data_IF_572519470022
#
_entry.id   IF_572519470022
#
_cell.length_a   1.000
_cell.length_b   1.000
_cell.length_c   1.000
_cell.angle_alpha   90.00
_cell.angle_beta   90.00
_cell.angle_gamma   90.00
#
_symmetry.space_group_name_H-M   'P 1'
#
loop_
_entity.id
_entity.type
_entity.pdbx_description
1 polymer ?
#
# COMPACT_ATOMS: atom_id res chain seq x y z
N UNK A 1 -32.24 3.38 17.01
CA UNK A 1 -30.90 3.29 16.71
C UNK A 1 -30.11 1.82 16.75
N UNK A 2 -29.94 1.26 15.99
CA UNK A 2 -29.21 0.29 15.66
C UNK A 2 -28.09 0.18 15.50
N UNK A 3 -26.43 -0.50 16.81
CA UNK A 3 -25.29 -0.89 16.43
C UNK A 3 -25.21 -1.80 15.59
N UNK A 4 -24.25 -1.66 14.51
CA UNK A 4 -24.08 -2.42 13.62
C UNK A 4 -23.17 -3.34 14.29
N UNK A 5 -23.19 -4.49 14.16
CA UNK A 5 -21.60 -5.12 15.15
C UNK A 5 -20.62 -5.36 14.24
N UNK A 6 -19.18 -4.84 15.10
CA UNK A 6 -18.56 -4.58 14.71
C UNK A 6 -18.43 -6.29 14.79
N UNK A 7 -17.31 -7.01 13.63
CA UNK A 7 -16.71 -8.11 13.49
C UNK A 7 -15.78 -8.36 14.31
N UNK A 8 -15.63 -9.03 15.13
CA UNK A 8 -14.14 -9.39 15.88
C UNK A 8 -13.04 -9.81 14.92
N UNK A 9 -12.10 -9.51 14.76
CA UNK A 9 -10.99 -9.34 13.98
C UNK A 9 -10.15 -10.44 14.58
N UNK A 10 -9.50 -11.59 13.59
CA UNK A 10 -9.35 -13.01 13.21
C UNK A 10 -7.78 -12.83 14.39
N UNK A 11 -7.53 -14.12 14.93
CA UNK A 11 -6.61 -14.07 15.71
C UNK A 11 -5.02 -13.40 14.48
N UNK A 12 -5.35 -13.78 13.36
CA UNK A 12 -3.79 -13.01 12.36
C UNK A 12 -4.42 -11.56 12.33
N UNK A 13 -5.16 -11.18 12.43
CA UNK A 13 -5.48 -9.49 12.41
C UNK A 13 -4.48 -8.61 13.84
N UNK A 14 -5.02 -9.52 14.60
CA UNK A 14 -4.32 -8.97 16.12
C UNK A 14 -3.05 -9.18 16.51
N UNK A 15 -2.21 -10.09 15.75
CA UNK A 15 -0.67 -10.10 15.56
C UNK A 15 -0.38 -9.48 14.86
N UNK A 16 -0.75 -9.12 13.67
CA UNK A 16 -0.29 -7.72 12.98
C UNK A 16 -0.04 -6.47 13.17
N UNK A 17 -1.17 -6.12 13.91
CA UNK A 17 -1.60 -4.95 14.93
C UNK A 17 -0.68 -4.86 16.27
N UNK A 18 -0.55 -6.03 16.85
CA UNK A 18 0.25 -5.61 18.19
C UNK A 18 1.52 -5.53 17.49
N UNK A 19 2.38 -6.30 16.60
CA UNK A 19 4.09 -5.72 16.02
C UNK A 19 4.03 -4.77 15.46
N UNK A 20 2.98 -3.81 14.66
CA UNK A 20 2.71 -2.74 14.74
C UNK A 20 3.06 -1.84 15.65
N UNK A 21 1.98 -1.91 16.59
CA UNK A 21 2.33 -0.92 18.27
C UNK A 21 3.76 -0.53 18.21
N UNK A 22 4.09 -1.55 18.69
CA UNK A 22 5.67 -1.92 19.39
C UNK A 22 6.33 -1.27 18.23
N UNK A 23 6.50 -1.16 16.81
CA UNK A 23 7.73 -0.60 16.34
C UNK A 23 7.30 0.37 15.28
N UNK A 24 6.22 1.22 15.44
CA UNK A 24 5.93 2.93 15.38
C UNK A 24 6.77 3.66 15.29
N UNK A 25 7.76 3.59 16.47
CA UNK A 25 8.70 4.43 16.71
C UNK A 25 9.97 3.87 15.95
N UNK A 26 10.28 2.95 15.40
CA UNK A 26 11.55 2.56 14.57
C UNK A 26 11.05 2.64 13.41
N UNK A 27 9.80 2.38 12.68
CA UNK A 27 9.36 1.63 11.33
C UNK A 27 10.38 3.08 10.42
N UNK A 28 10.11 3.84 10.30
CA UNK A 28 9.88 5.13 9.45
C UNK A 28 11.36 4.88 9.01
N UNK A 29 12.59 4.51 9.57
CA UNK A 29 13.95 3.96 9.85
C UNK A 29 14.25 2.96 9.16
N UNK A 30 13.44 1.61 9.61
CA UNK A 30 13.30 0.45 8.71
C UNK A 30 12.61 0.81 7.12
N UNK A 31 11.67 1.59 6.71
CA UNK A 31 11.28 2.52 5.78
C UNK A 31 12.45 2.51 4.99
N UNK A 32 13.78 3.09 5.94
CA UNK A 32 14.41 4.16 4.88
C UNK A 32 14.99 3.42 4.04
N UNK A 33 15.26 1.83 4.22
CA UNK A 33 15.60 1.17 2.91
C UNK A 33 15.23 0.75 1.75
N UNK A 34 13.59 1.20 1.78
CA UNK A 34 12.66 1.03 0.48
C UNK A 34 12.28 2.59 0.05
N UNK A 35 13.04 3.25 0.99
CA UNK A 35 12.53 4.80 -0.23
C UNK A 35 13.05 5.06 -1.63
N UNK A 36 14.09 4.38 -2.10
CA UNK A 36 14.31 4.42 -3.47
C UNK A 36 12.94 3.74 -3.92
N UNK A 37 12.35 2.27 -3.71
CA UNK A 37 11.84 1.90 -4.41
C UNK A 37 9.74 2.59 -3.80
N UNK A 38 9.95 3.17 -3.26
CA UNK A 38 8.91 4.54 -3.23
C UNK A 38 8.76 5.23 -4.13
N UNK A 39 10.09 5.90 -3.79
CA UNK A 39 9.72 6.80 -5.42
C UNK A 39 9.99 6.97 -6.81
N UNK A 40 10.48 5.27 -7.11
CA UNK A 40 10.05 4.90 -8.19
C UNK A 40 8.30 4.22 -8.14
N UNK A 41 8.11 3.72 -7.40
CA UNK A 41 6.48 3.55 -6.98
C UNK A 41 5.42 4.88 -8.15
N UNK A 42 5.93 5.63 -7.10
CA UNK A 42 5.52 7.21 -6.83
C UNK A 42 5.85 7.79 -8.76
N UNK A 43 7.08 7.73 -8.88
CA UNK A 43 7.40 8.22 -10.35
C UNK A 43 6.76 7.80 -11.68
N UNK A 44 6.75 6.00 -11.15
CA UNK A 44 5.74 5.31 -12.56
C UNK A 44 4.19 5.10 -11.89
N UNK A 45 3.53 5.38 -11.21
CA UNK A 45 2.03 5.99 -11.22
C UNK A 45 1.96 7.34 -11.60
N UNK A 46 2.75 8.24 -11.33
CA UNK A 46 2.69 9.57 -12.54
C UNK A 46 1.31 9.99 -11.98
N UNK A 47 0.78 10.25 -11.10
CA UNK A 47 -0.54 10.99 -11.24
C UNK A 47 -0.44 12.49 -11.43
N UNK A 48 -1.74 12.38 -12.71
CA UNK A 48 -2.20 13.89 -12.99
C UNK A 48 -2.10 15.26 -11.69
N UNK A 49 -1.87 16.11 -12.03
CA UNK A 49 -2.31 17.72 -10.95
C UNK A 49 -3.82 17.14 -11.06
N UNK A 50 -4.49 17.49 -9.66
CA UNK A 50 -5.76 17.42 -9.28
C UNK A 50 -6.13 16.20 -9.24
N UNK A 51 -5.57 14.75 -9.44
CA UNK A 51 -5.81 13.72 -9.25
C UNK A 51 -6.09 13.42 -7.73
N UNK A 52 -7.17 12.50 -7.45
CA UNK A 52 -7.68 11.79 -6.42
C UNK A 52 -6.37 10.76 -6.47
N UNK A 53 -5.61 10.27 -5.60
CA UNK A 53 -4.81 9.30 -5.55
C UNK A 53 -5.58 8.46 -4.17
N UNK A 54 -5.80 6.97 -4.43
CA UNK A 54 -5.50 6.33 -3.05
C UNK A 54 -4.30 5.64 -2.60
N UNK A 55 -3.61 5.72 -1.32
CA UNK A 55 -2.33 5.49 -0.39
C UNK A 55 -2.92 4.21 0.26
N UNK A 56 -2.95 3.17 -0.50
CA UNK A 56 -3.84 1.62 0.24
C UNK A 56 -2.78 1.19 1.31
N UNK A 57 -2.82 0.89 2.50
CA UNK A 57 -2.15 1.09 3.53
C UNK A 57 -0.80 1.89 3.77
N UNK A 58 -1.29 3.15 3.85
CA UNK A 58 -0.41 4.58 3.88
C UNK A 58 0.45 4.26 5.07
N UNK A 59 0.06 3.77 5.60
CA UNK A 59 1.43 3.63 7.31
C UNK A 59 1.32 5.17 8.12
N UNK A 60 2.86 5.54 8.42
CA UNK A 60 3.11 6.99 8.81
C UNK A 60 2.74 7.70 7.07
N UNK A 61 2.52 7.29 6.07
CA UNK A 61 2.53 8.80 5.42
C UNK A 61 4.08 8.90 4.57
N UNK A 62 4.61 8.45 4.29
CA UNK A 62 5.85 8.56 3.76
C UNK A 62 5.77 8.52 2.33
N UNK A 63 5.03 8.56 1.65
CA UNK A 63 4.55 8.56 0.67
C UNK A 63 3.74 10.22 0.39
N UNK A 64 3.18 10.39 0.94
CA UNK A 64 2.61 11.70 1.15
C UNK A 64 2.96 12.61 -0.16
N UNK A 65 4.45 13.01 0.85
CA UNK A 65 4.95 14.15 0.28
C UNK A 65 5.91 13.83 -1.09
N UNK A 66 5.84 12.89 -1.93
CA UNK A 66 6.14 12.28 -3.04
C UNK A 66 4.68 12.54 -3.70
N UNK A 67 3.59 12.07 -3.55
CA UNK A 67 2.13 12.20 -4.28
C UNK A 67 1.93 13.45 -4.64
N UNK A 68 2.21 14.24 -3.32
CA UNK A 68 1.54 15.86 -3.04
C UNK A 68 2.42 16.82 -4.13
N UNK A 69 3.69 16.11 -3.91
CA UNK A 69 4.38 16.59 -5.64
C UNK A 69 4.02 16.97 -6.90
N UNK A 70 3.09 15.58 -6.96
CA UNK A 70 2.69 15.20 -8.54
C UNK A 70 1.38 16.12 -8.74
N UNK A 71 0.42 15.79 -7.67
CA UNK A 71 -1.39 16.00 -7.41
C UNK A 71 -1.06 17.59 -7.43
N UNK A 72 -0.45 18.02 -6.27
CA UNK A 72 -0.50 19.37 -6.05
C UNK A 72 -2.06 19.71 -4.91
N UNK A 73 -1.77 21.35 -4.93
CA UNK A 73 -3.19 21.43 -3.78
C UNK A 73 -4.64 21.31 -4.28
N UNK A 74 -4.63 21.18 -5.46
CA UNK A 74 -5.96 20.53 -6.03
C UNK A 74 -6.14 19.22 -5.72
N UNK A 75 -5.20 18.45 -6.19
CA UNK A 75 -5.40 16.92 -6.16
C UNK A 75 -6.02 16.68 -4.11
N UNK A 76 -6.06 15.47 -4.44
CA UNK A 76 -6.56 14.30 -2.90
C UNK A 76 -5.73 13.42 -2.76
N UNK A 77 -5.40 13.34 -1.53
CA UNK A 77 -4.87 11.92 -1.08
C UNK A 77 -5.88 11.20 -0.10
N UNK A 78 -5.89 10.08 -0.45
CA UNK A 78 -6.83 9.24 0.79
C UNK A 78 -6.06 8.02 1.16
N UNK A 79 -5.56 8.50 2.22
CA UNK A 79 -4.51 7.31 3.07
C UNK A 79 -5.96 6.39 3.93
N UNK A 80 -5.14 4.95 3.42
CA UNK A 80 -5.85 3.97 4.17
C UNK A 80 -5.09 3.23 4.97
N UNK A 81 -5.24 3.08 6.74
CA UNK A 81 -4.58 2.41 7.21
C UNK A 81 -4.99 1.66 8.54
N UNK A 82 -5.11 0.30 8.63
CA UNK A 82 -5.88 -0.32 9.60
C UNK A 82 -5.16 0.16 11.03
N UNK A 83 -3.63 0.04 11.46
CA UNK A 83 -3.14 0.65 12.42
C UNK A 83 -3.20 1.97 13.22
N UNK A 84 -3.72 2.36 13.95
CA UNK A 84 -3.96 3.42 14.51
C UNK A 84 -2.88 4.40 14.93
N UNK A 85 -1.70 3.45 15.75
CA UNK A 85 -0.83 4.09 15.34
C UNK A 85 0.14 4.71 14.64
N UNK A 86 -0.05 3.98 13.46
CA UNK A 86 1.04 4.55 12.47
C UNK A 86 0.20 5.55 11.53
N UNK A 87 -1.75 5.40 11.44
CA UNK A 87 -2.37 6.52 11.49
C UNK A 87 -1.77 7.45 11.70
N UNK A 88 -2.06 7.62 13.14
CA UNK A 88 -1.74 8.84 14.00
C UNK A 88 -0.43 9.85 13.76
N UNK A 89 0.63 8.75 13.50
CA UNK A 89 2.09 9.34 12.65
C UNK A 89 1.78 10.44 11.70
N UNK A 90 0.96 9.61 10.50
CA UNK A 90 0.42 10.22 9.31
C UNK A 90 -0.31 11.27 9.50
N UNK A 91 -0.84 11.41 10.34
CA UNK A 91 -1.95 12.97 10.68
C UNK A 91 -0.95 13.83 11.48
N UNK A 92 -0.35 13.78 11.94
CA UNK A 92 1.28 14.82 12.54
C UNK A 92 1.78 15.06 11.36
N UNK A 93 2.22 13.91 10.27
CA UNK A 93 2.66 14.67 9.38
C UNK A 93 1.54 15.45 8.52
N UNK A 94 0.96 15.37 7.83
CA UNK A 94 -0.13 16.01 7.68
C UNK A 94 -0.37 16.92 8.34
N UNK A 95 -0.59 17.07 9.61
CA UNK A 95 -0.42 18.56 10.18
C UNK A 95 0.84 19.82 10.18
N UNK A 96 1.90 19.02 9.97
CA UNK A 96 3.03 19.63 10.14
C UNK A 96 3.31 20.08 8.92
N UNK A 97 3.25 19.74 7.60
CA UNK A 97 3.34 19.85 5.94
C UNK A 97 1.98 21.03 6.01
N UNK A 98 0.88 21.15 6.89
CA UNK A 98 -0.38 22.09 6.35
C UNK A 98 -0.94 21.68 5.07
N UNK A 99 -1.23 20.42 4.83
CA UNK A 99 -2.06 19.95 3.95
C UNK A 99 -3.39 19.91 4.45
N UNK A 100 -4.39 20.21 3.54
CA UNK A 100 -5.24 20.26 3.57
C UNK A 100 -6.41 19.32 2.99
N UNK A 101 -5.35 18.45 1.65
CA UNK A 101 -6.57 17.55 0.91
C UNK A 101 -6.14 16.31 1.10
N UNK A 102 -5.62 15.94 2.00
CA UNK A 102 -4.76 14.74 2.45
C UNK A 102 -6.30 13.76 3.80
N UNK A 103 -7.17 12.85 3.52
CA UNK A 103 -8.37 12.13 3.93
C UNK A 103 -7.56 10.78 4.44
N UNK A 104 -7.64 10.35 5.85
CA UNK A 104 -7.08 9.50 6.47
C UNK A 104 -8.19 8.50 6.90
N UNK A 105 -8.77 7.34 7.12
CA UNK A 105 -8.94 6.28 7.45
C UNK A 105 -8.62 5.52 7.89
N UNK A 106 -9.07 5.22 8.95
CA UNK A 106 -8.90 3.80 9.91
C UNK A 106 -9.68 3.04 9.44
N UNK A 107 -8.68 1.72 8.72
CA UNK A 107 -9.62 0.96 8.34
C UNK A 107 -9.27 0.02 7.96
N UNK A 108 -9.31 -1.76 7.66
CA UNK A 108 -8.42 -2.43 6.62
C UNK A 108 -8.95 -1.69 5.22
N UNK A 109 -8.13 -2.54 4.19
CA UNK A 109 -9.27 -1.72 2.97
C UNK A 109 -10.07 -2.37 2.56
N UNK A 110 -10.50 -3.88 3.23
CA UNK A 110 -11.61 -4.12 2.18
C UNK A 110 -12.64 -3.58 3.33
N UNK A 111 -12.66 -3.03 4.07
CA UNK A 111 -13.23 -2.49 5.48
C UNK A 111 -13.74 -0.93 5.34
N UNK A 112 -12.92 -0.16 3.97
CA UNK A 112 -12.46 1.15 3.83
C UNK A 112 -14.04 1.93 3.70
N UNK A 113 -14.60 2.76 4.08
CA UNK A 113 -15.48 3.35 3.71
C UNK A 113 -14.81 4.74 2.70
N UNK A 114 -14.49 4.20 1.56
CA UNK A 114 -14.32 5.04 0.60
C UNK A 114 -15.59 5.20 -0.12
N UNK A 115 -15.23 6.78 -0.72
CA UNK A 115 -16.37 7.66 -1.24
C UNK A 115 -15.82 7.92 -2.96
N UNK A 116 -17.00 7.80 -3.58
CA UNK A 116 -16.59 8.55 -5.06
C UNK A 116 -15.01 7.73 -5.88
N UNK A 117 -14.56 8.01 -6.87
CA UNK A 117 -13.89 7.36 -7.83
C UNK A 117 -12.35 8.30 -7.55
N UNK A 118 -11.33 7.30 -7.35
CA UNK A 118 -10.10 7.72 -7.55
C UNK A 118 -9.13 7.65 -8.84
N UNK A 119 -8.34 8.12 -9.12
CA UNK A 119 -7.79 8.29 -10.73
C UNK A 119 -6.48 7.33 -10.81
N UNK A 120 -6.00 7.12 -9.40
CA UNK A 120 -4.65 6.15 -8.84
C UNK A 120 -4.91 6.04 -7.53
N UNK A 121 -4.01 4.29 -7.60
CA UNK A 121 -4.05 3.78 -6.15
C UNK A 121 -2.35 3.76 -6.38
N UNK A 122 -1.69 3.81 -5.20
CA UNK A 122 -0.24 3.46 -4.41
C UNK A 122 -0.64 1.96 -3.48
N UNK A 123 -0.08 0.64 -3.98
CA UNK A 123 -0.13 0.10 -2.84
C UNK A 123 1.63 -0.50 -2.75
N UNK A 124 2.21 0.32 -1.57
CA UNK A 124 3.50 0.23 -1.12
C UNK A 124 3.63 -0.77 0.05
N UNK A 125 4.64 -1.80 -0.10
CA UNK A 125 4.83 -2.82 0.81
C UNK A 125 3.73 -3.64 1.76
N UNK A 126 2.34 -3.69 0.84
CA UNK A 126 1.13 -3.94 1.25
C UNK A 126 0.86 -5.73 1.23
N UNK A 127 1.89 -6.22 1.50
CA UNK A 127 1.30 -7.66 0.82
C UNK A 127 -0.14 -8.33 1.52
N UNK A 128 -0.18 -8.14 2.56
CA UNK A 128 -1.57 -8.71 3.04
C UNK A 128 -2.72 -8.06 2.37
N UNK A 129 -2.68 -7.09 1.75
CA UNK A 129 -3.59 -6.33 1.17
C UNK A 129 -3.41 -6.98 -0.61
N UNK A 130 -2.51 -7.09 -0.92
CA UNK A 130 -2.25 -8.18 -2.47
C UNK A 130 -2.71 -9.38 -2.16
N UNK A 131 -2.88 -10.21 -0.79
CA UNK A 131 -3.36 -11.55 -0.94
C UNK A 131 -4.66 -11.35 -0.23
N UNK A 132 -5.96 -10.53 0.08
CA UNK A 132 -6.77 -10.03 0.07
C UNK A 132 -7.69 -10.01 -1.23
N UNK A 133 -8.70 -10.52 -1.75
CA UNK A 133 -9.53 -10.77 -2.77
C UNK A 133 -10.39 -9.39 -2.65
N UNK A 134 -10.54 -9.29 -1.20
CA UNK A 134 -12.12 -8.41 -0.92
C UNK A 134 -11.40 -6.67 -0.93
N UNK A 135 -10.20 -6.95 -0.66
CA UNK A 135 -9.48 -5.62 -0.27
C UNK A 135 -9.15 -5.10 -1.47
N UNK A 136 -8.89 -6.04 -2.29
CA UNK A 136 -8.57 -5.79 -4.04
C UNK A 136 -9.64 -5.08 -4.50
N UNK A 137 -10.71 -6.18 -4.13
CA UNK A 137 -11.73 -5.56 -4.86
C UNK A 137 -12.67 -4.13 -4.56
N UNK A 138 -12.26 -4.08 -2.75
CA UNK A 138 -13.10 -2.68 -2.45
C UNK A 138 -12.23 -1.74 -3.25
N UNK A 139 -10.91 -2.00 -3.11
CA UNK A 139 -10.08 -0.56 -3.74
C UNK A 139 -10.26 -0.57 -5.24
N UNK A 140 -10.46 -1.53 -5.91
CA UNK A 140 -10.28 -1.52 -7.47
C UNK A 140 -12.33 -0.33 -7.86
N UNK A 141 -13.32 -1.03 -7.16
CA UNK A 141 -14.41 -0.83 -7.20
C UNK A 141 -14.45 0.70 -7.41
N UNK A 142 -13.52 1.43 -6.40
CA UNK A 142 -13.63 3.06 -5.94
C UNK A 142 -12.83 3.67 -7.03
N UNK A 143 -12.07 2.98 -8.47
CA UNK A 143 -11.09 3.71 -8.80
C UNK A 143 -11.52 3.87 -10.57
N UNK A 144 -11.49 5.34 -11.29
CA UNK A 144 -12.45 5.22 -12.24
C UNK A 144 -11.69 3.64 -13.59
N UNK A 145 -12.12 3.83 -14.35
CA UNK A 145 -11.88 2.98 -15.85
C UNK A 145 -10.71 3.87 -16.34
N UNK A 146 -9.18 2.95 -16.78
CA UNK A 146 -8.44 3.40 -17.12
C UNK A 146 -7.74 3.68 -15.75
N UNK A 147 -7.88 4.39 -15.02
CA UNK A 147 -6.96 4.53 -13.20
C UNK A 147 -5.69 3.57 -13.17
N UNK A 148 -4.46 4.12 -12.77
CA UNK A 148 -3.62 3.47 -12.94
C UNK A 148 -2.81 2.91 -11.55
N UNK A 149 -3.02 1.69 -11.16
CA UNK A 149 -2.52 1.09 -9.81
C UNK A 149 -1.01 0.35 -10.09
N UNK A 150 -0.30 0.78 -9.30
CA UNK A 150 0.88 0.66 -8.88
C UNK A 150 1.21 0.06 -7.90
N UNK A 151 1.66 -1.65 -7.37
CA UNK A 151 1.67 -1.87 -6.22
C UNK A 151 3.40 -2.37 -6.35
N UNK A 152 3.79 -2.53 -5.29
CA UNK A 152 5.09 -2.86 -4.63
C UNK A 152 5.58 -3.70 -3.33
N UNK A 153 6.64 -4.37 -3.42
CA UNK A 153 7.23 -5.15 -2.05
C UNK A 153 8.27 -6.17 -2.57
N UNK A 154 8.14 -7.03 -1.40
CA UNK A 154 9.02 -7.93 -1.00
C UNK A 154 8.21 -9.29 -1.94
N UNK A 155 9.80 -10.36 -2.57
CA UNK A 155 9.00 -11.40 -3.22
C UNK A 155 9.83 -12.35 -3.23
N UNK A 156 9.48 -13.64 -2.99
CA UNK A 156 11.34 -14.54 -3.06
C UNK A 156 11.81 -14.66 -4.16
N UNK A 157 13.20 -14.73 -3.89
CA UNK A 157 13.90 -14.37 -4.88
C UNK A 157 14.45 -15.55 -5.85
N UNK A 158 14.22 -15.38 -7.23
CA UNK A 158 14.12 -16.77 -7.80
C UNK A 158 15.56 -17.80 -7.66
N UNK A 159 15.28 -19.20 -8.21
CA UNK A 159 16.30 -20.18 -8.30
C UNK A 159 17.74 -20.07 -7.98
N UNK A 160 18.19 -19.24 -9.13
CA UNK A 160 19.15 -18.10 -9.23
C UNK A 160 20.45 -17.36 -8.06
N UNK A 161 19.39 -16.59 -7.29
CA UNK A 161 19.56 -16.00 -6.73
C UNK A 161 19.14 -16.19 -5.18
N UNK A 162 18.71 -17.77 -4.95
CA UNK A 162 18.26 -18.10 -3.93
C UNK A 162 18.85 -17.28 -2.63
N UNK A 163 20.09 -17.43 -2.21
CA UNK A 163 20.72 -16.62 -1.00
C UNK A 163 20.60 -15.72 -0.87
N UNK A 164 19.85 -14.68 -1.65
CA UNK A 164 19.34 -13.76 -0.96
C UNK A 164 17.39 -13.74 -0.50
N UNK A 165 17.21 -15.33 -0.40
CA UNK A 165 16.18 -14.95 0.58
C UNK A 165 16.51 -15.38 1.82
N UNK A 166 17.72 -15.52 2.19
CA UNK A 166 18.01 -15.03 3.54
C UNK A 166 17.70 -13.70 4.23
N UNK A 167 17.88 -12.82 3.43
CA UNK A 167 17.96 -11.31 3.70
C UNK A 167 15.82 -10.80 3.69
N UNK A 168 15.75 -11.54 2.68
CA UNK A 168 14.26 -11.39 2.05
C UNK A 168 13.16 -12.44 3.67
N UNK A 169 13.55 -13.68 4.02
CA UNK A 169 12.90 -13.96 5.20
C UNK A 169 12.75 -13.25 6.28
N UNK A 170 13.90 -12.42 7.10
CA UNK A 170 13.44 -11.94 8.04
C UNK A 170 13.11 -10.46 8.08
N UNK A 171 13.48 -9.66 6.73
CA UNK A 171 12.57 -8.94 6.00
C UNK A 171 10.61 -8.96 6.19
N UNK A 172 10.18 -9.93 5.37
CA UNK A 172 8.95 -10.40 5.42
C UNK A 172 8.21 -11.12 6.64
N UNK A 173 8.99 -11.68 7.55
CA UNK A 173 8.78 -12.29 8.96
C UNK A 173 8.15 -10.69 9.79
N UNK A 174 8.90 -9.48 9.60
CA UNK A 174 8.70 -8.52 10.14
C UNK A 174 7.83 -7.81 9.78
N UNK A 175 7.32 -7.81 8.15
CA UNK A 175 6.17 -6.79 7.29
C UNK A 175 5.39 -7.58 6.61
N UNK A 176 4.96 -9.09 7.08
CA UNK A 176 3.49 -9.54 6.82
C UNK A 176 3.35 -10.33 7.46
N UNK A 177 1.91 -10.48 7.60
CA UNK A 177 1.55 -11.52 8.44
C UNK A 177 1.22 -13.14 8.04
N UNK A 178 1.56 -13.45 6.74
CA UNK A 178 1.70 -14.66 5.83
C UNK A 178 2.69 -14.53 4.74
N UNK A 179 3.89 -15.46 4.84
CA UNK A 179 4.43 -16.10 3.57
C UNK A 179 4.01 -16.13 2.43
N UNK A 180 2.61 -16.38 2.43
CA UNK A 180 1.91 -16.91 1.22
C UNK A 180 1.93 -16.19 0.14
N UNK A 181 2.28 -16.47 -1.20
CA UNK A 181 1.91 -15.44 -2.65
C UNK A 181 3.40 -14.90 -2.73
N UNK A 182 4.26 -14.66 -2.31
CA UNK A 182 5.91 -14.16 -2.33
C UNK A 182 6.30 -14.79 -3.60
N UNK A 183 6.25 -15.45 -3.70
CA UNK A 183 6.50 -16.29 -5.54
C UNK A 183 6.03 -15.19 -6.20
N UNK A 184 4.80 -14.52 -6.34
CA UNK A 184 4.22 -13.60 -7.16
C UNK A 184 2.96 -13.14 -6.84
N UNK A 185 3.91 -11.69 -5.68
CA UNK A 185 2.63 -11.02 -4.65
C UNK A 185 1.73 -10.54 -5.74
N UNK A 186 2.16 -10.34 -7.35
CA UNK A 186 0.93 -9.67 -8.08
C UNK A 186 -0.51 -10.21 -8.69
N UNK A 187 -0.19 -11.68 -8.50
CA UNK A 187 -0.73 -12.56 -9.27
C UNK A 187 -2.39 -12.69 -9.33
N UNK A 188 -2.50 -11.98 -8.06
CA UNK A 188 -4.37 -11.49 -7.61
C UNK A 188 -4.75 -10.28 -8.63
N UNK A 189 -3.74 -9.32 -8.48
CA UNK A 189 -3.69 -7.81 -9.45
C UNK A 189 -3.83 -8.16 -10.26
N UNK A 190 -3.23 -9.25 -11.33
CA UNK A 190 -2.69 -9.21 -12.52
C UNK A 190 -4.21 -9.50 -13.20
N UNK A 191 -5.08 -10.41 -12.24
CA UNK A 191 -6.37 -11.03 -12.73
C UNK A 191 -7.81 -9.62 -12.69
N UNK A 192 -7.13 -8.84 -12.33
CA UNK A 192 -8.77 -7.51 -12.24
C UNK A 192 -8.04 -6.71 -13.16
N UNK A 193 -6.59 -6.32 -13.53
CA UNK A 193 -6.04 -4.92 -14.54
C UNK A 193 -5.40 -5.62 -15.29
N UNK A 194 -5.73 -4.62 -16.57
CA UNK A 194 -4.97 -4.45 -17.93
C UNK A 194 -3.45 -3.89 -17.91
N UNK A 195 -2.77 -4.08 -19.16
CA UNK A 195 -1.30 -3.53 -19.25
C UNK A 195 -0.80 -3.93 -18.21
N UNK A 196 -0.83 -5.17 -17.32
CA UNK A 196 0.10 -5.55 -16.54
C UNK A 196 1.48 -5.13 -16.64
N UNK A 197 2.52 -4.35 -16.56
CA UNK A 197 3.88 -4.38 -16.50
C UNK A 197 4.59 -4.40 -15.08
N UNK A 198 5.42 -5.96 -15.09
CA UNK A 198 6.33 -5.87 -13.58
C UNK A 198 7.62 -6.26 -14.01
N UNK A 199 8.43 -5.18 -13.01
CA UNK A 199 9.64 -5.14 -12.98
C UNK A 199 10.33 -6.00 -11.52
N UNK A 200 11.23 -6.44 -11.58
CA UNK A 200 12.16 -6.92 -10.60
C UNK A 200 13.15 -6.33 -10.10
N UNK A 201 13.69 -5.82 -8.98
CA UNK A 201 15.19 -5.23 -8.84
C UNK A 201 15.55 -6.31 -7.62
N UNK A 202 16.64 -5.79 -6.99
CA UNK A 202 17.95 -6.33 -6.05
C UNK A 202 17.68 -8.19 -5.86
N UNK A 203 18.09 -8.37 -7.30
CA UNK A 203 18.27 -9.89 -7.49
C UNK A 203 16.92 -10.75 -7.04
N UNK A 204 15.65 -10.01 -7.99
CA UNK A 204 14.74 -10.49 -8.13
C UNK A 204 13.87 -10.51 -6.41
N UNK A 205 13.95 -9.91 -5.49
CA UNK A 205 13.92 -9.93 -3.69
C UNK A 205 12.97 -8.99 -3.93
N UNK A 206 13.00 -7.96 -4.91
CA UNK A 206 11.68 -6.44 -4.99
C UNK A 206 11.09 -6.50 -6.28
N UNK A 207 9.44 -6.44 -6.25
CA UNK A 207 9.11 -5.72 -7.68
C UNK A 207 8.19 -4.48 -7.43
N UNK A 208 8.00 -3.94 -8.46
CA UNK A 208 6.80 -2.80 -8.72
C UNK A 208 6.14 -3.69 -9.86
N UNK A 209 4.93 -3.47 -9.62
CA UNK A 209 4.02 -3.89 -10.59
C UNK A 209 3.36 -2.69 -11.05
N UNK A 210 2.51 -2.47 -12.29
CA UNK A 210 1.90 -1.33 -12.89
C UNK A 210 0.77 -2.13 -13.86
N UNK A 211 -0.19 -1.54 -13.58
CA UNK A 211 -1.31 -1.88 -14.47
C UNK A 211 -2.45 -1.53 -14.68
N UNK A 212 -3.63 -1.09 -15.38
CA UNK A 212 -4.78 -0.20 -15.39
C UNK A 212 -6.30 -0.97 -15.29
N UNK A 213 -6.70 0.09 -14.58
CA UNK A 213 -8.52 -0.89 -14.26
C UNK A 213 -8.73 -0.80 -15.50
N UNK A 214 -9.70 -1.71 -16.05
CA UNK A 214 -10.44 -1.91 -17.52
C UNK A 214 -11.49 -0.90 -17.25
N UNK A 215 -11.83 -0.50 -18.98
CA UNK A 215 -12.32 0.39 -19.16
C UNK A 215 -14.03 0.17 -19.01
#
# INVERSE_FOLDING_TARGET
MARTPQAKPGPRRDHALAQYRRRAAVYDLELRLFEPLRRQAVDWLAPAKGATVLDVGCGTGLSFPLLQAFIGPAGRIVGIEQSAPMLERARQRVQQQGWRNVQLLNSAAEDAPLQGQADAALLHLTHDVMQNDDALAQVLAHLRPGAIVVATGLKWAPWWSAPLNLLVLPAALRSVSSLQGLECPWQRLARRLVHLDVRQQAGGTLYLARGQVPP
#
